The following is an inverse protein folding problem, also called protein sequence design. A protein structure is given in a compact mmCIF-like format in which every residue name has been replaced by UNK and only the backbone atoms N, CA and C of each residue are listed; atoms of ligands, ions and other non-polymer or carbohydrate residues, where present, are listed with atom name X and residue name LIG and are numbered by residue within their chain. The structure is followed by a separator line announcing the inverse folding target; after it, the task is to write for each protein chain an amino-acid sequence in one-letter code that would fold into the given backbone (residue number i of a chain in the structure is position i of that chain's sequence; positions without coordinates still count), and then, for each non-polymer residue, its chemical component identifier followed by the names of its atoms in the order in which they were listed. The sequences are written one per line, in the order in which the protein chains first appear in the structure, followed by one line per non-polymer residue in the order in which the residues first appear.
data_IF_998385102217
#
_entry.id   IF_998385102217
#
_cell.length_a   1.000
_cell.length_b   1.000
_cell.length_c   1.000
_cell.angle_alpha   90.00
_cell.angle_beta   90.00
_cell.angle_gamma   90.00
#
_symmetry.space_group_name_H-M   'P 1'
#
loop_
_entity.id
_entity.type
_entity.pdbx_description
1 polymer ?
#
# COMPACT_ATOMS: atom_id res chain seq x y z
N UNK A 1 -29.15 -3.76 -41.52
CA UNK A 1 -28.53 -4.37 -40.29
C UNK A 1 -26.82 -5.37 -40.23
N UNK A 2 -26.43 -4.49 -40.18
CA UNK A 2 -24.87 -4.95 -40.34
C UNK A 2 -23.63 -4.24 -39.84
N UNK A 3 -23.74 -4.25 -38.20
CA UNK A 3 -22.38 -5.23 -38.27
C UNK A 3 -21.44 -4.61 -38.24
N UNK A 4 -20.96 -4.40 -36.79
CA UNK A 4 -19.53 -3.43 -36.42
C UNK A 4 -18.62 -5.41 -35.75
N UNK A 5 -17.72 -5.30 -36.91
CA UNK A 5 -16.67 -6.59 -35.91
C UNK A 5 -15.39 -5.91 -35.30
N UNK A 6 -15.11 -6.09 -34.26
CA UNK A 6 -13.86 -5.93 -33.64
C UNK A 6 -12.87 -6.36 -34.39
N UNK A 7 -11.57 -5.35 -34.03
CA UNK A 7 -10.04 -5.75 -34.32
C UNK A 7 -10.09 -6.88 -33.32
N UNK A 8 -9.10 -7.49 -33.82
CA UNK A 8 -7.94 -8.19 -32.69
C UNK A 8 -6.79 -8.31 -33.63
N UNK A 9 -5.74 -8.02 -32.95
CA UNK A 9 -4.04 -8.36 -33.41
C UNK A 9 -3.71 -8.70 -32.01
N UNK A 10 -2.90 -9.98 -33.00
CA UNK A 10 -2.05 -10.83 -32.10
C UNK A 10 -0.51 -10.55 -32.11
N UNK A 11 0.14 -11.54 -31.40
CA UNK A 11 1.35 -11.95 -31.21
C UNK A 11 2.08 -12.48 -30.15
N UNK A 12 2.45 -13.48 -30.80
CA UNK A 12 3.54 -14.56 -30.27
C UNK A 12 4.94 -13.89 -29.53
N UNK A 13 5.61 -15.11 -28.21
CA UNK A 13 6.68 -14.95 -28.51
C UNK A 13 7.00 -16.33 -27.34
N UNK A 14 7.86 -17.17 -27.45
CA UNK A 14 8.18 -18.56 -27.11
C UNK A 14 9.69 -18.25 -26.28
N UNK A 15 10.26 -18.54 -25.07
CA UNK A 15 11.30 -18.94 -24.87
C UNK A 15 11.50 -19.98 -23.56
N UNK A 16 12.46 -21.41 -23.60
CA UNK A 16 12.90 -21.80 -22.97
C UNK A 16 13.23 -21.96 -21.57
N UNK A 17 13.78 -23.32 -21.45
CA UNK A 17 14.39 -24.50 -20.09
C UNK A 17 15.74 -23.72 -19.92
N UNK A 18 15.98 -23.82 -18.23
CA UNK A 18 17.17 -23.95 -17.91
C UNK A 18 17.18 -24.83 -16.74
N UNK A 19 17.87 -25.95 -16.22
CA UNK A 19 18.10 -26.72 -14.89
C UNK A 19 18.94 -26.93 -14.53
N UNK A 20 19.30 -26.80 -13.21
CA UNK A 20 20.90 -27.13 -12.47
C UNK A 20 21.60 -26.03 -12.12
N UNK A 21 22.14 -25.82 -11.03
CA UNK A 21 22.66 -26.25 -9.90
C UNK A 21 22.53 -25.57 -8.33
N UNK A 22 21.89 -25.76 -7.31
CA UNK A 22 22.43 -25.36 -5.76
C UNK A 22 23.18 -26.61 -5.30
N UNK A 23 24.37 -26.21 -4.42
CA UNK A 23 23.58 -25.25 -2.80
C UNK A 23 24.99 -24.61 -2.06
N UNK A 24 24.08 -23.50 -1.25
CA UNK A 24 24.33 -23.66 -0.42
C UNK A 24 23.22 -22.52 0.66
N UNK A 25 22.08 -22.51 0.72
CA UNK A 25 21.50 -22.22 2.22
C UNK A 25 22.02 -21.04 3.34
N UNK A 26 20.82 -19.99 3.94
CA UNK A 26 19.44 -19.89 3.72
C UNK A 26 19.20 -18.17 4.13
N UNK A 27 17.82 -17.78 3.90
CA UNK A 27 17.12 -16.58 5.14
C UNK A 27 16.79 -15.56 4.16
N UNK A 28 15.65 -16.54 3.22
CA UNK A 28 14.09 -16.10 3.78
C UNK A 28 13.87 -14.17 3.07
N UNK A 29 12.71 -14.01 2.83
CA UNK A 29 12.11 -14.25 1.45
C UNK A 29 11.62 -12.48 0.72
N UNK A 30 12.52 -12.81 -0.27
CA UNK A 30 11.46 -11.33 -1.26
C UNK A 30 10.23 -12.01 -1.78
N UNK A 31 9.06 -11.13 -0.56
CA UNK A 31 7.46 -11.74 -1.46
C UNK A 31 6.69 -10.75 -1.77
N UNK A 32 7.10 -10.50 -3.20
CA UNK A 32 6.54 -9.74 -4.19
C UNK A 32 5.26 -10.15 -4.33
N UNK A 33 3.90 -10.71 -3.12
CA UNK A 33 2.90 -11.18 -3.49
C UNK A 33 1.70 -10.28 -3.06
N UNK A 34 1.36 -9.10 -4.02
CA UNK A 34 0.27 -8.64 -3.95
C UNK A 34 -1.23 -9.04 -3.73
N UNK A 35 -1.39 -9.31 -1.95
CA UNK A 35 -2.37 -9.65 -1.57
C UNK A 35 -3.19 -8.59 -1.73
N UNK A 36 -4.51 -8.19 -2.22
CA UNK A 36 -5.22 -6.82 -1.96
C UNK A 36 -5.75 -7.83 -0.78
N UNK A 37 -5.96 -7.23 0.84
CA UNK A 37 -6.35 -7.10 2.03
C UNK A 37 -7.87 -7.58 1.49
N UNK A 38 -8.48 -8.72 1.76
CA UNK A 38 -9.68 -9.14 1.85
C UNK A 38 -10.97 -8.10 2.14
N UNK A 39 -11.70 -7.50 1.90
CA UNK A 39 -12.97 -6.95 1.82
C UNK A 39 -13.49 -7.23 3.43
N UNK A 40 -12.99 -6.88 4.54
CA UNK A 40 -13.21 -6.90 6.24
C UNK A 40 -14.17 -6.00 6.41
N UNK A 41 -15.60 -6.06 6.04
CA UNK A 41 -16.97 -5.71 6.23
C UNK A 41 -17.12 -6.68 7.37
N UNK A 42 -16.36 -5.39 8.95
CA UNK A 42 -16.96 -5.64 10.50
C UNK A 42 -16.49 -4.21 10.98
N UNK A 43 -17.74 -3.59 11.41
CA UNK A 43 -17.73 -2.57 12.27
C UNK A 43 -17.18 -0.85 12.18
N UNK A 44 -17.03 -0.40 11.72
CA UNK A 44 -17.29 1.30 12.32
C UNK A 44 -16.08 1.94 11.77
N UNK A 45 -14.66 1.53 11.61
CA UNK A 45 -13.53 1.84 11.32
C UNK A 45 -12.61 1.75 10.51
N UNK A 46 -11.86 1.98 9.46
CA UNK A 46 -10.56 1.23 8.14
C UNK A 46 -9.63 0.96 9.40
N UNK A 47 -8.75 -0.65 8.66
CA UNK A 47 -7.99 -1.22 9.73
C UNK A 47 -6.44 -0.30 8.82
N UNK A 48 -5.39 -0.30 10.45
CA UNK A 48 -3.90 -0.05 10.61
C UNK A 48 -3.49 -0.40 8.62
N UNK A 49 -3.48 -1.37 8.13
CA UNK A 49 -3.01 -1.74 6.74
C UNK A 49 -3.58 -0.71 6.09
N UNK A 50 -5.02 -0.31 5.54
CA UNK A 50 -5.83 0.31 4.71
C UNK A 50 -5.15 1.96 5.40
N UNK A 51 -4.98 2.39 6.25
CA UNK A 51 -4.42 3.77 7.13
C UNK A 51 -2.84 4.17 6.35
N UNK A 52 -2.45 2.92 6.21
CA UNK A 52 -0.91 2.72 5.55
C UNK A 52 -1.12 3.01 4.48
N UNK A 53 -2.02 2.30 4.05
CA UNK A 53 -2.08 1.78 2.28
C UNK A 53 -2.35 3.40 1.76
N UNK A 54 -3.52 4.43 2.45
CA UNK A 54 -3.66 5.71 2.29
C UNK A 54 -3.00 6.54 1.83
N UNK A 55 -1.89 6.60 3.36
CA UNK A 55 -0.77 7.31 3.77
C UNK A 55 0.25 7.07 2.51
N UNK A 56 0.75 5.77 2.52
CA UNK A 56 1.96 5.73 1.33
C UNK A 56 0.97 6.44 -0.27
N UNK A 57 -0.08 6.35 -0.29
CA UNK A 57 -0.65 6.65 -1.67
C UNK A 57 -0.41 8.21 -1.73
N UNK A 58 -0.44 9.19 -0.12
CA UNK A 58 -0.31 10.69 -0.75
C UNK A 58 1.10 10.91 -0.43
N UNK A 59 2.40 9.97 0.22
CA UNK A 59 3.44 10.36 0.25
C UNK A 59 3.93 8.66 0.28
N UNK A 60 4.84 8.84 -0.92
CA UNK A 60 6.04 8.08 -1.72
C UNK A 60 6.99 7.79 -0.84
N UNK A 61 7.04 6.38 0.51
CA UNK A 61 8.39 6.42 1.25
C UNK A 61 7.88 5.05 2.09
N UNK A 62 8.68 4.95 3.44
CA UNK A 62 8.58 3.51 4.27
C UNK A 62 7.60 4.66 5.54
N UNK A 63 6.68 3.47 5.96
CA UNK A 63 5.94 3.80 6.80
C UNK A 63 7.02 3.25 8.01
N UNK A 64 7.25 4.12 9.18
CA UNK A 64 7.92 3.79 9.75
C UNK A 64 7.19 4.44 11.81
N UNK A 65 5.86 4.44 11.39
CA UNK A 65 5.54 4.44 12.88
C UNK A 65 3.23 4.64 12.21
N UNK A 66 3.00 4.22 12.75
CA UNK A 66 1.47 4.33 12.98
C UNK A 66 0.77 3.92 14.40
N UNK A 67 -0.38 4.85 14.33
CA UNK A 67 -1.00 5.03 16.27
C UNK A 67 -1.99 5.10 15.87
N UNK A 68 -2.89 4.54 16.55
CA UNK A 68 -4.58 5.09 16.47
C UNK A 68 -4.85 5.59 17.79
N UNK A 69 -5.26 6.72 17.55
CA UNK A 69 -5.62 7.50 18.34
C UNK A 69 -7.18 7.32 18.75
N UNK A 70 -7.59 7.57 20.06
CA UNK A 70 -9.07 8.04 20.16
C UNK A 70 -9.73 8.72 20.64
N UNK A 71 -10.43 10.25 20.22
CA UNK A 71 -10.30 11.34 21.08
C UNK A 71 -12.22 11.43 20.63
N UNK A 72 -12.96 11.24 21.63
CA UNK A 72 -14.07 11.78 22.38
C UNK A 72 -15.17 10.87 21.31
N UNK A 73 -14.65 9.30 21.10
CA UNK A 73 -15.46 8.51 20.19
C UNK A 73 -15.34 8.83 18.89
N UNK A 74 -14.26 10.12 18.42
CA UNK A 74 -13.57 9.88 17.41
C UNK A 74 -12.20 8.62 16.79
N UNK A 75 -12.09 8.04 16.14
CA UNK A 75 -10.94 7.39 16.05
C UNK A 75 -9.88 8.21 14.75
N UNK A 76 -8.77 8.12 14.95
CA UNK A 76 -8.21 9.09 13.94
C UNK A 76 -6.89 7.90 13.96
N UNK A 77 -6.26 7.92 12.76
CA UNK A 77 -4.79 7.02 12.09
C UNK A 77 -3.88 8.03 12.22
N UNK A 78 -2.73 7.95 13.09
CA UNK A 78 -2.04 9.03 12.54
C UNK A 78 -0.67 7.95 11.88
N UNK A 79 0.14 8.65 10.79
CA UNK A 79 1.13 7.11 9.98
C UNK A 79 2.18 8.30 9.75
N UNK A 80 3.06 7.90 10.30
CA UNK A 80 4.11 8.68 10.20
C UNK A 80 5.13 7.81 8.78
N UNK A 81 5.40 8.61 7.90
CA UNK A 81 5.70 8.36 6.54
C UNK A 81 7.61 8.56 6.35
N UNK A 82 8.19 8.32 6.15
CA UNK A 82 9.91 8.79 6.16
C UNK A 82 10.51 8.26 4.33
N UNK A 83 10.29 9.46 3.72
CA UNK A 83 10.72 9.50 2.07
C UNK A 83 12.16 8.80 2.32
N UNK A 84 12.39 8.53 0.84
CA UNK A 84 14.29 8.05 0.45
C UNK A 84 15.18 9.33 0.65
N UNK A 85 14.26 10.51 1.03
CA UNK A 85 15.21 12.00 1.20
C UNK A 85 14.66 12.33 2.47
N UNK A 86 15.32 11.15 3.42
CA UNK A 86 15.20 11.29 4.70
C UNK A 86 13.75 12.53 5.10
N UNK A 87 12.92 12.55 4.46
CA UNK A 87 12.14 13.40 5.04
C UNK A 87 10.88 13.23 5.62
N UNK A 88 10.33 13.17 7.22
CA UNK A 88 9.55 12.80 7.50
C UNK A 88 7.94 13.67 7.41
N UNK A 89 6.71 12.79 7.15
CA UNK A 89 5.69 12.98 7.08
C UNK A 89 4.78 12.54 8.23
N UNK A 90 3.92 13.36 8.64
CA UNK A 90 2.50 13.25 9.46
C UNK A 90 1.43 13.09 8.52
N UNK A 91 0.92 11.60 8.50
CA UNK A 91 -0.31 12.19 7.73
C UNK A 91 -1.69 11.56 8.79
N UNK A 92 -2.46 11.93 9.27
CA UNK A 92 -3.55 12.19 9.82
C UNK A 92 -5.13 11.33 8.98
N UNK A 93 -5.05 10.23 9.18
CA UNK A 93 -6.13 9.53 8.88
C UNK A 93 -7.83 9.41 9.40
N UNK A 94 -8.97 9.81 9.21
CA UNK A 94 -9.81 9.78 10.10
C UNK A 94 -10.42 8.15 9.92
N UNK A 95 -10.21 7.48 10.95
CA UNK A 95 -10.63 6.11 10.97
C UNK A 95 -11.68 5.57 11.05
N UNK A 96 -13.31 6.42 10.85
CA UNK A 96 -14.66 6.03 10.47
C UNK A 96 -14.57 6.05 8.97
N UNK A 97 -14.04 6.92 8.23
CA UNK A 97 -14.38 7.05 6.73
C UNK A 97 -12.92 6.71 6.56
N UNK A 98 -11.75 6.87 6.30
CA UNK A 98 -10.48 6.72 5.86
C UNK A 98 -10.15 8.10 4.76
N UNK A 99 -10.58 9.21 5.06
CA UNK A 99 -9.99 10.28 4.75
C UNK A 99 -9.13 10.72 5.31
N UNK A 100 -8.43 11.11 4.75
CA UNK A 100 -7.01 11.76 4.59
C UNK A 100 -7.51 13.15 5.64
N UNK A 101 -6.99 13.38 6.93
CA UNK A 101 -7.45 14.53 7.47
C UNK A 101 -6.63 15.87 7.18
N UNK A 102 -4.91 15.21 7.46
CA UNK A 102 -3.67 16.17 7.16
C UNK A 102 -2.79 15.32 6.50
N UNK A 103 -1.70 16.03 6.30
CA UNK A 103 -0.34 15.81 5.45
C UNK A 103 0.49 16.40 5.71
N UNK A 104 1.24 16.78 6.68
CA UNK A 104 2.12 17.62 6.85
C UNK A 104 3.99 16.66 7.05
N UNK A 105 4.63 17.82 6.81
CA UNK A 105 5.66 17.35 6.88
C UNK A 105 6.23 18.19 8.25
N UNK A 106 7.06 16.50 9.22
CA UNK A 106 7.72 17.05 10.05
C UNK A 106 8.81 17.91 10.11
N UNK A 107 8.78 19.23 9.85
CA UNK A 107 10.40 20.18 9.53
C UNK A 107 10.51 20.20 11.55
N UNK A 108 11.46 19.23 11.48
CA UNK A 108 12.72 19.96 12.59
C UNK A 108 13.32 21.21 12.87
N UNK A 109 12.51 22.42 12.93
CA UNK A 109 12.73 23.75 13.67
C UNK A 109 13.54 23.65 14.66
#
# INVERSE_FOLDING_TARGET
MTALGVYTACADATSSKVSGTEPSTPAAPSNGVSNPPAAQNQTRAISEEEAKKIALQQVSGKVIHIDLDSDNGMLKYEVIVMTDQGKVYEVEIDAGTGKVLKVEQEDQS
#
